data_IF_551648825538
#
_entry.id   IF_551648825538
#
_cell.length_a   1.000
_cell.length_b   1.000
_cell.length_c   1.000
_cell.angle_alpha   90.00
_cell.angle_beta   90.00
_cell.angle_gamma   90.00
#
_symmetry.space_group_name_H-M   'P 1'
#
loop_
_entity.id
_entity.type
_entity.pdbx_description
1 polymer ?
#
# COMPACT_ATOMS: atom_id res chain seq x y z
N UNK A 1 -10.16 8.07 -13.57
CA UNK A 1 -8.10 8.24 -12.93
C UNK A 1 -7.38 9.02 -13.56
N UNK A 2 -7.32 8.64 -15.15
CA UNK A 2 -6.54 9.29 -16.08
C UNK A 2 -7.23 10.31 -16.08
N UNK A 3 -8.52 11.17 -16.16
CA UNK A 3 -8.84 12.03 -16.10
C UNK A 3 -9.01 13.15 -15.52
N UNK A 4 -8.68 12.44 -13.93
CA UNK A 4 -8.58 13.37 -12.80
C UNK A 4 -6.91 13.90 -12.68
N UNK A 5 -6.18 12.93 -13.22
CA UNK A 5 -4.87 13.50 -13.19
C UNK A 5 -4.51 14.73 -14.44
N UNK A 6 -5.04 14.12 -15.78
CA UNK A 6 -4.79 15.54 -17.19
C UNK A 6 -5.25 16.62 -16.59
N UNK A 7 -6.88 16.35 -15.73
CA UNK A 7 -7.38 17.51 -15.20
C UNK A 7 -6.71 18.16 -14.50
N UNK A 8 -6.02 17.87 -12.87
CA UNK A 8 -5.16 18.03 -12.01
C UNK A 8 -3.87 18.94 -12.73
N UNK A 9 -2.96 18.20 -14.02
CA UNK A 9 -2.44 18.53 -14.70
C UNK A 9 -0.66 18.47 -13.94
N UNK A 10 0.27 18.37 -14.11
CA UNK A 10 1.64 17.96 -14.24
C UNK A 10 2.39 18.68 -13.34
N UNK A 11 2.57 20.02 -13.59
CA UNK A 11 2.59 21.17 -13.37
C UNK A 11 1.88 21.21 -11.55
N UNK A 12 0.84 21.42 -11.23
CA UNK A 12 -0.23 21.55 -10.21
C UNK A 12 0.83 20.12 -9.37
N UNK A 13 0.61 18.87 -9.65
CA UNK A 13 1.23 17.54 -9.56
C UNK A 13 2.54 18.08 -8.96
N UNK A 14 3.48 18.60 -9.15
CA UNK A 14 5.06 18.66 -9.25
C UNK A 14 5.11 19.91 -7.93
N UNK A 15 4.01 21.18 -7.63
CA UNK A 15 4.18 22.14 -6.96
C UNK A 15 3.59 21.04 -5.49
N UNK A 16 2.29 20.52 -5.82
CA UNK A 16 1.87 20.10 -4.48
C UNK A 16 2.99 19.12 -3.94
N UNK A 17 3.46 18.06 -4.66
CA UNK A 17 4.46 17.24 -4.16
C UNK A 17 5.91 18.06 -3.48
N UNK A 18 6.38 19.07 -4.40
CA UNK A 18 7.13 19.89 -4.02
C UNK A 18 7.02 20.79 -2.89
N UNK A 19 5.48 21.53 -2.09
CA UNK A 19 5.10 21.73 -1.48
C UNK A 19 4.82 20.73 -0.31
N UNK A 20 4.69 19.53 -0.02
CA UNK A 20 4.66 18.62 0.86
C UNK A 20 2.81 19.12 0.94
N UNK A 21 2.19 19.18 -0.22
CA UNK A 21 0.71 19.36 0.16
C UNK A 21 -0.17 17.57 -0.05
N UNK A 22 -0.92 17.64 1.67
CA UNK A 22 -2.11 16.37 1.58
C UNK A 22 -2.82 16.60 0.03
N UNK A 23 -2.84 15.58 -0.25
CA UNK A 23 -3.63 15.31 -1.58
C UNK A 23 -5.54 14.71 -1.28
N UNK A 24 -6.39 15.14 -0.23
CA UNK A 24 -7.22 15.23 0.13
C UNK A 24 -8.00 15.29 -1.49
N UNK A 25 -8.06 16.24 -2.36
CA UNK A 25 -8.50 16.13 -3.42
C UNK A 25 -8.78 14.63 -4.17
N UNK A 26 -7.57 13.98 -4.41
CA UNK A 26 -7.74 12.46 -4.80
C UNK A 26 -8.34 11.98 -3.82
N UNK A 27 -8.53 11.79 -2.77
CA UNK A 27 -8.74 10.95 -1.41
C UNK A 27 -10.28 11.15 -1.67
N UNK A 28 -10.86 12.25 -1.97
CA UNK A 28 -12.53 12.96 -2.17
C UNK A 28 -12.44 12.07 -3.54
N UNK A 29 -12.00 12.41 -4.75
CA UNK A 29 -11.86 11.83 -6.16
C UNK A 29 -12.29 10.11 -5.90
N UNK A 30 -11.30 9.42 -5.14
CA UNK A 30 -11.69 8.12 -5.01
C UNK A 30 -13.07 7.61 -4.23
N UNK A 31 -13.08 8.38 -3.35
CA UNK A 31 -14.69 7.94 -2.45
C UNK A 31 -15.59 8.47 -3.12
N UNK A 32 -15.81 9.70 -4.15
CA UNK A 32 -17.01 9.68 -4.81
C UNK A 32 -17.29 8.86 -5.86
N UNK A 33 -15.83 8.20 -6.65
CA UNK A 33 -16.14 7.10 -7.77
C UNK A 33 -15.94 6.08 -7.30
N UNK A 34 -16.16 5.53 -5.95
CA UNK A 34 -16.15 4.44 -5.09
C UNK A 34 -14.79 3.31 -5.52
N UNK A 35 -13.65 3.93 -6.12
CA UNK A 35 -12.69 3.31 -7.04
C UNK A 35 -11.92 2.23 -5.82
N UNK A 36 -11.63 2.70 -4.45
CA UNK A 36 -11.19 1.63 -3.39
C UNK A 36 -12.15 0.46 -3.44
N UNK A 37 -13.16 0.79 -3.07
CA UNK A 37 -14.25 0.14 -2.64
C UNK A 37 -14.35 -1.17 -3.91
N UNK A 38 -14.81 -0.59 -5.32
CA UNK A 38 -14.75 -1.50 -6.48
C UNK A 38 -13.60 -2.35 -6.24
N UNK A 39 -12.48 -2.31 -5.73
CA UNK A 39 -11.36 -2.76 -6.60
C UNK A 39 -10.45 -3.60 -4.85
N UNK A 40 -11.04 -3.33 -3.85
CA UNK A 40 -10.46 -3.72 -2.86
C UNK A 40 -11.51 -4.22 -2.08
N UNK A 41 -12.61 -4.47 -2.18
CA UNK A 41 -13.57 -5.00 -1.31
C UNK A 41 -14.13 -6.47 -1.88
N UNK A 42 -14.03 -7.47 -1.35
CA UNK A 42 -14.23 -8.95 -1.49
C UNK A 42 -15.66 -8.82 -1.94
N UNK A 43 -16.03 -9.88 -2.87
CA UNK A 43 -17.22 -10.02 -3.39
C UNK A 43 -18.22 -9.87 -2.28
N UNK A 44 -17.76 -11.20 -0.92
CA UNK A 44 -18.68 -11.12 -0.30
C UNK A 44 -19.46 -9.99 0.71
N UNK A 45 -18.39 -9.03 0.75
CA UNK A 45 -18.82 -8.02 1.62
C UNK A 45 -19.53 -6.80 0.54
N UNK A 46 -19.45 -6.87 -0.15
CA UNK A 46 -19.66 -5.55 -1.25
C UNK A 46 -20.66 -6.10 -1.97
N UNK A 47 -20.95 -4.93 -2.83
CA UNK A 47 -21.87 -4.64 -3.72
C UNK A 47 -21.52 -5.89 -4.97
N UNK A 48 -22.74 -5.66 -6.17
CA UNK A 48 -22.16 -6.47 -7.60
C UNK A 48 -20.98 -6.46 -8.03
N UNK A 49 -20.76 -5.22 -7.92
CA UNK A 49 -19.52 -4.36 -8.47
C UNK A 49 -18.17 -4.37 -7.99
N UNK A 50 -17.94 -5.02 -6.73
CA UNK A 50 -17.36 -4.99 -6.27
C UNK A 50 -16.49 -6.52 -5.95
N UNK A 51 -15.02 -6.59 -6.31
CA UNK A 51 -14.17 -7.86 -5.87
C UNK A 51 -12.85 -7.07 -5.77
N UNK A 52 -11.84 -8.22 -4.69
CA UNK A 52 -10.85 -8.15 -4.72
C UNK A 52 -9.98 -8.25 -6.26
N UNK A 53 -9.89 -7.69 -7.18
CA UNK A 53 -9.07 -8.05 -9.04
C UNK A 53 -7.98 -8.08 -8.56
N UNK A 54 -7.09 -9.06 -8.36
CA UNK A 54 -5.41 -8.45 -8.61
C UNK A 54 -5.17 -7.74 -9.58
N UNK A 55 -5.67 -8.03 -11.16
CA UNK A 55 -4.83 -7.39 -12.29
C UNK A 55 -5.72 -6.33 -12.60
N UNK A 56 -6.82 -5.95 -11.72
CA UNK A 56 -7.23 -4.21 -11.56
C UNK A 56 -6.28 -3.76 -10.33
N UNK A 57 -5.92 -4.29 -9.64
CA UNK A 57 -5.20 -3.23 -8.68
C UNK A 57 -3.70 -3.59 -9.12
N UNK A 58 -3.30 -4.18 -10.06
CA UNK A 58 -2.12 -3.87 -11.00
C UNK A 58 -1.83 -3.03 -11.90
N UNK A 59 -3.02 -2.66 -13.00
CA UNK A 59 -3.32 -1.57 -13.79
C UNK A 59 -3.73 -0.15 -12.78
N UNK A 60 -4.25 -0.50 -11.54
CA UNK A 60 -4.54 0.80 -10.85
C UNK A 60 -3.33 1.52 -10.22
N UNK A 61 -2.15 0.61 -9.69
CA UNK A 61 -1.03 0.87 -9.16
C UNK A 61 -0.02 1.37 -10.17
N UNK A 62 -0.38 0.82 -11.39
CA UNK A 62 0.75 1.16 -12.74
C UNK A 62 0.23 2.63 -13.34
N UNK A 63 -1.15 3.42 -13.17
CA UNK A 63 -1.79 4.09 -13.26
C UNK A 63 -1.23 5.07 -12.54
N UNK A 64 -1.29 4.90 -10.82
CA UNK A 64 -0.95 5.75 -10.23
C UNK A 64 0.38 5.95 -9.83
N UNK A 65 1.30 5.23 -10.18
CA UNK A 65 2.48 4.81 -10.19
C UNK A 65 3.34 6.25 -11.67
N UNK A 66 2.41 6.21 -12.79
CA UNK A 66 3.10 7.22 -13.86
C UNK A 66 2.45 8.06 -13.34
N UNK A 67 1.62 8.80 -12.62
CA UNK A 67 1.45 10.04 -12.07
C UNK A 67 2.00 10.68 -11.17
N UNK A 68 2.18 9.72 -10.19
CA UNK A 68 2.82 10.37 -8.54
C UNK A 68 2.93 9.31 -7.60
N UNK A 69 4.04 9.17 -7.06
CA UNK A 69 4.57 8.05 -5.98
C UNK A 69 3.40 8.47 -4.51
N UNK A 70 3.52 9.66 -4.43
CA UNK A 70 2.33 9.84 -2.92
C UNK A 70 0.45 8.94 -3.16
N UNK A 71 0.23 9.50 -4.61
CA UNK A 71 -0.82 9.06 -4.72
C UNK A 71 -0.97 7.19 -4.67
N UNK A 72 0.04 6.45 -5.27
CA UNK A 72 0.27 5.11 -5.73
C UNK A 72 0.70 4.55 -3.97
N UNK A 73 1.39 5.40 -3.00
CA UNK A 73 1.86 5.15 -1.77
C UNK A 73 0.48 5.01 -0.98
N UNK A 74 -0.39 6.28 -0.88
CA UNK A 74 -1.83 5.92 -0.48
C UNK A 74 -2.78 4.80 -0.59
N UNK A 75 -2.57 4.35 -2.10
CA UNK A 75 -3.57 2.96 -2.40
C UNK A 75 -2.56 1.99 -1.79
N UNK A 76 -1.73 2.21 -1.70
CA UNK A 76 -0.47 0.75 -0.97
C UNK A 76 -0.55 0.21 -0.03
N UNK A 77 -0.96 1.50 0.52
CA UNK A 77 -0.76 1.21 2.16
C UNK A 77 -2.21 1.01 2.71
N UNK A 78 -3.00 1.66 1.70
CA UNK A 78 -4.67 1.02 2.36
C UNK A 78 -4.82 -0.35 2.06
N UNK A 79 -4.08 -1.23 0.79
CA UNK A 79 -4.42 -2.17 0.73
C UNK A 79 -3.54 -3.30 1.91
N UNK A 80 -2.36 -2.56 2.33
CA UNK A 80 -1.55 -3.35 2.92
C UNK A 80 -2.44 -3.62 4.29
N UNK A 81 -2.96 -2.13 4.88
CA UNK A 81 -4.03 -1.98 6.19
C UNK A 81 -5.14 -3.00 6.14
N UNK A 82 -6.08 -3.34 4.60
CA UNK A 82 -7.06 -4.01 4.55
C UNK A 82 -6.64 -5.77 4.70
N UNK A 83 -5.07 -5.67 4.21
CA UNK A 83 -4.54 -7.20 4.11
C UNK A 83 -5.02 -8.08 5.76
N UNK A 84 -4.68 -7.68 6.79
CA UNK A 84 -5.33 -8.32 7.94
C UNK A 84 -6.07 -8.46 8.40
N UNK A 85 -7.31 -7.45 7.87
CA UNK A 85 -8.97 -7.54 8.14
C UNK A 85 -9.52 -8.53 6.83
N UNK A 86 -9.17 -8.43 5.78
CA UNK A 86 -9.54 -9.49 4.94
C UNK A 86 -9.22 -10.98 5.32
N UNK A 87 -7.97 -11.56 6.12
CA UNK A 87 -7.82 -12.45 6.17
C UNK A 87 -7.91 -12.75 7.83
N UNK A 88 -8.95 -12.07 7.92
CA UNK A 88 -9.47 -12.74 9.49
C UNK A 88 -10.34 -13.35 9.67
N UNK A 89 -11.36 -13.87 10.58
CA UNK A 89 -11.96 -14.69 11.07
C UNK A 89 -13.70 -13.10 11.64
N UNK A 90 -12.96 -12.56 11.60
CA UNK A 90 -13.69 -11.64 12.51
C UNK A 90 -15.13 -10.53 10.86
N UNK A 91 -15.99 -11.53 10.76
CA UNK A 91 -16.82 -11.01 9.53
C UNK A 91 -17.36 -9.38 10.18
N UNK A 92 -17.78 -9.21 11.58
CA UNK A 92 -18.23 -8.08 12.08
C UNK A 92 -17.33 -6.80 11.27
N UNK A 93 -15.74 -6.65 11.50
CA UNK A 93 -15.11 -5.97 11.36
C UNK A 93 -15.16 -5.73 9.80
N UNK A 94 -15.07 -7.18 8.72
CA UNK A 94 -15.14 -6.72 7.29
C UNK A 94 -16.21 -6.68 6.47
N UNK A 95 -17.33 -6.37 6.92
CA UNK A 95 -18.88 -5.83 6.88
C UNK A 95 -18.61 -4.33 7.40
N UNK A 96 -17.73 -3.63 8.57
CA UNK A 96 -18.05 -2.56 9.00
C UNK A 96 -16.92 -2.02 7.48
N UNK A 97 -16.06 -2.23 7.73
CA UNK A 97 -14.51 -1.96 6.86
C UNK A 97 -15.03 -1.74 5.10
N UNK A 98 -16.29 -3.00 4.63
CA UNK A 98 -16.70 -2.28 3.22
C UNK A 98 -17.24 -1.19 3.39
N UNK A 99 -18.55 -1.00 4.43
CA UNK A 99 -18.97 0.47 4.31
C UNK A 99 -18.53 1.33 4.89
N UNK A 100 -17.12 1.76 4.96
CA UNK A 100 -16.25 2.84 5.40
C UNK A 100 -15.23 2.51 3.79
N UNK A 101 -15.25 1.70 2.77
CA UNK A 101 -14.42 1.54 1.77
C UNK A 101 -15.65 2.10 0.89
N UNK A 102 -16.89 2.11 1.45
CA UNK A 102 -18.21 2.66 0.57
C UNK A 102 -17.91 4.13 0.46
N UNK A 103 -17.46 4.66 1.83
CA UNK A 103 -17.31 6.12 2.18
C UNK A 103 -15.88 7.08 1.69
N UNK A 104 -15.02 6.13 1.25
CA UNK A 104 -13.68 6.36 0.59
C UNK A 104 -12.31 6.80 1.21
N UNK A 105 -12.54 5.70 2.46
CA UNK A 105 -12.04 5.52 4.06
C UNK A 105 -10.45 4.75 2.76
N UNK A 106 -9.39 5.39 3.76
CA UNK A 106 -8.14 4.92 3.60
C UNK A 106 -7.71 4.11 4.81
N UNK A 107 -6.87 3.23 5.02
CA UNK A 107 -6.07 2.32 5.65
C UNK A 107 -4.85 2.32 6.04
N UNK A 108 -4.25 1.85 7.19
CA UNK A 108 -2.89 1.62 7.31
C UNK A 108 -2.54 0.47 8.07
N UNK A 109 -1.59 -0.29 7.99
CA UNK A 109 -0.65 -1.17 8.63
C UNK A 109 0.48 -1.28 9.34
N UNK A 110 0.44 -0.94 10.57
CA UNK A 110 0.78 -0.93 11.62
C UNK A 110 1.84 -2.46 12.06
N UNK A 111 2.65 -2.27 11.64
CA UNK A 111 3.57 -3.43 11.69
C UNK A 111 4.85 -3.22 12.54
N UNK A 112 5.63 -2.18 11.94
CA UNK A 112 7.09 -1.96 12.09
C UNK A 112 7.22 -0.68 13.41
N UNK A 113 8.98 -0.95 13.99
CA UNK A 113 8.71 -0.07 15.39
C UNK A 113 10.38 0.83 15.04
N UNK A 114 10.44 1.53 15.52
CA UNK A 114 11.37 2.18 15.43
C UNK A 114 12.75 1.28 15.77
N UNK A 115 12.98 0.65 16.25
CA UNK A 115 13.73 -0.32 17.01
C UNK A 115 13.86 -2.06 16.01
N UNK A 116 12.80 -2.10 15.40
CA UNK A 116 12.13 -3.02 14.95
C UNK A 116 11.53 -3.09 13.65
N UNK A 117 12.16 -2.90 12.10
CA UNK A 117 12.04 -2.91 11.28
C UNK A 117 11.81 -4.24 10.68
N UNK A 118 12.73 -4.92 10.47
CA UNK A 118 12.69 -6.25 10.39
C UNK A 118 12.62 -7.29 10.94
N UNK A 119 12.72 -7.13 12.21
CA UNK A 119 13.03 -8.44 13.22
C UNK A 119 11.12 -7.94 14.13
N UNK A 120 10.48 -8.80 13.16
CA UNK A 120 9.00 -8.72 14.00
C UNK A 120 8.76 -9.63 15.27
N UNK A 121 9.99 -10.37 15.50
CA UNK A 121 10.33 -11.16 16.98
C UNK A 121 10.39 -10.18 18.24
N UNK A 122 11.07 -9.71 17.92
CA UNK A 122 11.49 -8.37 18.93
C UNK A 122 10.34 -6.84 19.13
N UNK A 123 9.01 -6.95 18.64
CA UNK A 123 7.83 -6.26 18.17
C UNK A 123 7.83 -6.10 20.08
N UNK A 124 7.60 -4.56 20.07
CA UNK A 124 7.19 -4.17 21.72
C UNK A 124 6.18 -4.20 22.21
N UNK A 125 4.56 -3.73 20.89
CA UNK A 125 3.40 -3.38 21.13
C UNK A 125 2.91 -4.29 21.63
N UNK A 126 2.29 -4.00 23.00
CA UNK A 126 1.79 -5.01 23.52
C UNK A 126 0.54 -5.20 24.19
N UNK A 127 -0.58 -6.05 24.11
CA UNK A 127 -2.00 -5.89 24.86
C UNK A 127 -2.06 -6.48 26.18
N UNK A 128 -2.18 -5.49 27.06
CA UNK A 128 -2.13 -6.30 28.56
C UNK A 128 -3.98 -6.92 28.67
N UNK A 129 -4.08 -7.89 29.12
CA UNK A 129 -5.71 -8.42 29.63
C UNK A 129 -6.06 -7.91 30.41
N UNK A 130 -7.13 -7.47 30.54
CA UNK A 130 -7.96 -6.85 31.88
C UNK A 130 -8.96 -7.77 32.74
N UNK A 131 -9.47 -7.64 33.69
CA UNK A 131 -9.75 -8.93 34.39
C UNK A 131 -11.83 -8.99 33.88
N UNK A 132 -11.96 -7.56 32.84
CA UNK A 132 -13.46 -7.55 32.29
C UNK A 132 -13.33 -8.60 30.65
N UNK A 133 -12.20 -9.17 30.55
CA UNK A 133 -11.78 -9.82 29.22
C UNK A 133 -10.90 -8.73 28.25
N UNK A 134 -11.42 -7.71 28.70
CA UNK A 134 -10.59 -6.60 27.54
C UNK A 134 -9.30 -6.67 27.45
N UNK A 135 -8.67 -5.43 26.80
CA UNK A 135 -7.25 -5.94 27.01
C UNK A 135 -7.10 -4.14 26.67
N UNK A 136 -5.40 -3.76 27.24
CA UNK A 136 -5.16 -2.15 26.85
C UNK A 136 -3.69 -2.30 26.47
N UNK A 137 -4.05 -1.83 25.02
CA UNK A 137 -2.90 -1.60 24.34
C UNK A 137 -1.70 -0.54 24.48
N UNK A 138 -0.43 -0.59 24.78
CA UNK A 138 0.76 0.36 24.96
C UNK A 138 1.72 -0.59 24.29
N UNK A 139 2.63 1.00 22.90
CA UNK A 139 3.46 0.98 22.68
C UNK A 139 3.60 1.61 21.28
N UNK A 140 4.58 1.59 20.64
CA UNK A 140 4.69 2.68 19.54
C UNK A 140 5.16 2.20 18.40
N UNK A 141 4.48 2.74 16.83
CA UNK A 141 4.40 2.10 15.64
C UNK A 141 5.29 3.32 14.39
N UNK A 142 6.36 2.68 13.81
CA UNK A 142 7.50 3.93 13.23
C UNK A 142 6.90 3.75 11.56
N UNK A 143 6.86 4.49 11.34
CA UNK A 143 7.12 4.45 9.37
C UNK A 143 5.60 4.02 8.61
N UNK A 144 4.67 4.36 9.71
CA UNK A 144 3.21 3.62 9.02
C UNK A 144 2.92 4.73 8.42
N UNK A 145 2.61 4.69 6.77
CA UNK A 145 1.58 5.19 6.07
C UNK A 145 0.31 5.66 6.06
N UNK A 146 0.04 6.62 5.68
CA UNK A 146 -1.61 6.80 6.64
C UNK A 146 -2.23 6.99 7.57
N UNK A 147 -1.16 6.47 8.34
CA UNK A 147 -1.96 6.46 9.92
C UNK A 147 -1.83 7.81 10.87
N UNK A 148 -1.88 8.95 10.15
CA UNK A 148 -2.79 9.88 10.24
C UNK A 148 -4.11 10.63 10.03
N UNK A 149 -4.77 9.52 8.97
CA UNK A 149 -6.12 9.71 8.51
C UNK A 149 -6.69 8.54 8.25
N UNK A 150 -6.13 7.38 8.51
CA UNK A 150 -6.59 6.28 8.05
C UNK A 150 -7.91 5.81 9.52
N UNK A 151 -9.37 5.28 8.53
CA UNK A 151 -10.67 5.05 9.26
C UNK A 151 -9.96 3.84 10.27
N UNK A 152 -9.07 2.82 10.34
CA UNK A 152 -8.32 1.98 10.43
C UNK A 152 -7.31 1.48 10.25
N UNK A 153 -6.21 1.41 11.20
CA UNK A 153 -4.55 0.67 11.70
C UNK A 153 -4.71 -0.85 12.14
N UNK A 154 -4.41 -1.02 10.67
CA UNK A 154 -4.58 -2.65 11.43
C UNK A 154 -2.96 -2.77 12.38
N UNK A 155 -3.15 -2.93 13.46
CA UNK A 155 -1.61 -2.99 14.41
C UNK A 155 -1.47 -4.49 14.92
N UNK A 156 -0.07 -5.02 14.57
CA UNK A 156 0.36 -6.16 15.19
C UNK A 156 1.18 -5.75 16.43
N UNK A 157 1.11 -6.85 17.19
CA UNK A 157 1.23 -6.90 18.72
C UNK A 157 1.43 -8.22 19.16
N UNK A 158 1.52 -8.27 20.81
CA UNK A 158 1.72 -9.44 21.60
C UNK A 158 1.23 -9.02 22.36
N UNK A 159 0.00 -10.22 23.13
CA UNK A 159 -0.37 -10.23 24.48
C UNK A 159 0.78 -10.08 25.25
N UNK A 160 0.85 -9.41 26.53
CA UNK A 160 2.01 -9.00 27.48
C UNK A 160 2.29 -10.40 28.14
N UNK A 161 1.18 -11.15 29.01
CA UNK A 161 1.47 -12.36 29.17
C UNK A 161 2.02 -13.54 28.87
N UNK A 162 1.40 -13.40 27.86
CA UNK A 162 1.42 -15.20 26.72
C UNK A 162 2.52 -15.01 26.04
N UNK A 163 2.68 -13.70 25.55
CA UNK A 163 3.96 -13.37 24.10
C UNK A 163 2.73 -13.79 22.50
N UNK A 164 1.63 -14.31 23.21
CA UNK A 164 1.16 -14.29 21.83
C UNK A 164 0.78 -13.85 21.20
N UNK A 165 1.19 -13.99 19.48
CA UNK A 165 1.06 -12.96 18.79
C UNK A 165 -0.17 -12.36 18.09
N UNK A 166 -0.65 -11.34 18.03
CA UNK A 166 -2.39 -10.59 17.85
C UNK A 166 -1.84 -9.38 16.63
N UNK A 167 -3.29 -9.61 15.42
CA UNK A 167 -3.22 -8.28 14.84
C UNK A 167 -4.30 -8.14 15.48
N UNK A 168 -4.79 -6.27 15.23
CA UNK A 168 -6.06 -5.74 16.30
C UNK A 168 -6.24 -4.20 15.31
N UNK A 169 -7.59 -4.42 15.29
CA UNK A 169 -7.60 -2.59 14.27
C UNK A 169 -8.09 -1.91 15.63
N UNK A 170 -7.20 -0.55 15.38
CA UNK A 170 -7.04 0.64 16.24
C UNK A 170 -7.37 1.75 15.04
N UNK A 171 -8.40 2.77 15.92
CA UNK A 171 -9.07 3.33 15.20
C UNK A 171 -8.11 4.94 16.26
N UNK A 172 -7.39 5.74 14.92
CA UNK A 172 -7.07 6.96 15.42
C UNK A 172 -7.76 8.00 15.86
N UNK A 173 -8.99 8.02 15.86
CA UNK A 173 -9.48 9.32 16.78
C UNK A 173 -10.47 8.20 18.35
N UNK A 174 -9.99 7.07 18.53
CA UNK A 174 -10.37 6.73 20.01
C UNK A 174 -9.36 7.05 21.33
N UNK A 175 -9.62 7.54 22.00
CA UNK A 175 -8.76 8.25 23.31
C UNK A 175 -7.24 6.85 23.47
N UNK A 176 -6.39 7.22 23.53
CA UNK A 176 -5.32 6.75 23.56
C UNK A 176 -4.57 6.31 22.41
N UNK A 177 -4.84 6.59 21.15
CA UNK A 177 -4.52 6.79 19.83
C UNK A 177 -3.43 8.15 19.69
N UNK A 178 -2.64 8.89 19.90
CA UNK A 178 -1.80 9.64 19.48
C UNK A 178 -1.08 9.00 17.96
N UNK A 179 -1.34 9.99 16.82
CA UNK A 179 -0.29 10.31 15.70
C UNK A 179 0.96 11.58 16.60
N UNK A 180 2.23 11.05 16.17
CA UNK A 180 2.68 11.88 17.15
C UNK A 180 3.69 12.78 16.37
N UNK A 181 3.77 12.39 14.85
CA UNK A 181 4.64 13.05 13.79
C UNK A 181 4.84 12.41 12.71
N UNK A 182 4.88 13.18 11.32
CA UNK A 182 5.25 12.65 10.27
C UNK A 182 6.83 12.57 10.12
N UNK A 183 7.34 11.03 9.83
CA UNK A 183 8.38 10.80 9.77
C UNK A 183 9.39 11.07 8.77
N UNK A 184 8.78 11.23 7.67
CA UNK A 184 9.53 12.61 6.48
C UNK A 184 8.86 13.68 5.95
N UNK A 185 9.67 13.63 4.98
CA UNK A 185 9.33 15.25 4.41
C UNK A 185 9.29 15.34 2.75
N UNK A 186 8.09 14.91 3.04
CA UNK A 186 7.33 14.55 1.21
C UNK A 186 6.25 14.84 1.48
N UNK A 187 5.61 15.09 0.16
CA UNK A 187 3.82 15.18 0.01
C UNK A 187 3.34 13.74 0.94
N UNK A 188 3.81 12.39 0.91
CA UNK A 188 3.18 11.56 1.97
C UNK A 188 3.07 11.66 3.33
N UNK A 189 2.32 11.13 3.93
CA UNK A 189 2.66 11.22 5.25
C UNK A 189 2.48 9.78 5.81
N UNK A 190 3.60 9.58 6.29
CA UNK A 190 4.28 8.57 7.29
C UNK A 190 4.62 8.77 8.52
N UNK A 191 3.54 7.94 9.24
CA UNK A 191 3.52 8.90 10.39
C UNK A 191 4.20 7.64 11.76
N UNK A 192 4.96 8.42 13.07
CA UNK A 192 4.98 7.71 14.02
C UNK A 192 3.92 7.90 14.71
N UNK A 193 3.15 6.60 15.33
CA UNK A 193 2.17 7.05 16.27
C UNK A 193 2.19 5.79 17.83
N UNK A 194 1.56 6.35 18.67
CA UNK A 194 1.55 5.56 20.28
C UNK A 194 0.18 5.43 20.56
N UNK A 195 0.17 3.86 20.86
CA UNK A 195 -1.07 3.62 22.03
C UNK A 195 -0.37 4.08 23.40
N UNK A 196 -1.40 4.48 24.09
CA UNK A 196 -1.54 4.81 25.57
C UNK A 196 -2.57 4.30 26.37
N UNK A 197 -2.53 2.81 26.97
CA UNK A 197 -3.74 2.33 27.62
C UNK A 197 -5.08 2.53 26.74
N UNK A 198 -4.91 2.01 24.84
CA UNK A 198 -5.89 1.93 24.25
C UNK A 198 -6.74 0.95 24.14
N UNK A 199 -7.93 1.04 24.20
CA UNK A 199 -8.44 -0.21 24.48
C UNK A 199 -9.29 -1.09 23.53
N UNK A 200 -9.04 -2.53 23.69
CA UNK A 200 -9.13 -3.23 22.87
C UNK A 200 -10.27 -4.32 23.09
N UNK A 201 -11.38 -4.47 22.22
CA UNK A 201 -12.41 -5.47 22.74
C UNK A 201 -12.06 -6.88 21.56
N UNK A 202 -13.00 -7.79 22.10
CA UNK A 202 -12.80 -8.82 21.09
C UNK A 202 -13.47 -8.54 19.50
N UNK A 203 -14.54 -7.52 19.77
CA UNK A 203 -14.71 -6.98 18.57
C UNK A 203 -13.46 -6.32 17.68
N UNK A 204 -12.60 -6.10 18.22
CA UNK A 204 -11.50 -5.16 17.62
C UNK A 204 -10.17 -5.91 17.09
N UNK A 205 -10.59 -7.57 17.85
CA UNK A 205 -9.02 -8.40 17.25
C UNK A 205 -9.26 -9.09 15.79
N UNK A 206 -8.52 -9.07 15.32
CA UNK A 206 -8.43 -9.33 13.48
C UNK A 206 -7.91 -11.12 13.92
N UNK A 207 -6.95 -11.03 14.63
CA UNK A 207 -6.21 -12.65 14.11
C UNK A 207 -5.44 -13.23 15.50
N UNK A 208 -4.96 -14.12 15.75
CA UNK A 208 -4.31 -14.35 16.82
C UNK A 208 -3.19 -15.77 16.45
N UNK A 209 -2.08 -15.73 17.54
CA UNK A 209 -1.57 -17.22 17.32
C UNK A 209 -0.49 -17.01 16.14
N UNK A 210 -0.60 -17.77 15.36
CA UNK A 210 -0.03 -18.40 14.28
C UNK A 210 -0.50 -17.86 13.34
N UNK A 211 -2.24 -17.49 13.18
CA UNK A 211 -3.01 -16.83 11.79
C UNK A 211 -2.23 -15.53 12.19
N UNK A 212 -2.42 -14.47 13.18
CA UNK A 212 -1.77 -13.49 13.42
C UNK A 212 -0.34 -12.85 12.53
N UNK A 213 0.88 -14.44 12.81
CA UNK A 213 1.96 -14.11 12.30
C UNK A 213 2.05 -14.24 10.94
N UNK A 214 0.97 -15.32 10.24
CA UNK A 214 0.36 -15.61 8.74
C UNK A 214 0.28 -14.52 8.22
N UNK A 215 -0.49 -13.49 8.73
CA UNK A 215 -1.26 -12.42 8.27
C UNK A 215 0.19 -11.78 8.11
N UNK A 216 0.80 -11.28 8.91
CA UNK A 216 1.58 -9.94 9.16
C UNK A 216 2.72 -10.19 7.49
N UNK A 217 3.01 -11.91 7.14
CA UNK A 217 4.00 -12.21 6.29
C UNK A 217 3.31 -12.08 5.12
N UNK A 218 2.73 -12.48 4.77
CA UNK A 218 1.97 -12.13 3.67
C UNK A 218 0.67 -10.50 3.16
N UNK A 219 0.63 -10.12 4.26
CA UNK A 219 0.69 -8.49 4.15
C UNK A 219 2.11 -7.99 3.52
N UNK A 220 3.25 -8.42 4.07
CA UNK A 220 4.62 -8.02 3.47
C UNK A 220 4.90 -7.97 2.67
N UNK A 221 4.70 -9.75 2.20
CA UNK A 221 4.46 -10.49 0.46
C UNK A 221 3.58 -10.01 -0.73
N UNK A 222 2.66 -9.22 -0.29
CA UNK A 222 1.53 -8.11 -1.04
C UNK A 222 2.09 -7.45 -1.30
N UNK A 223 2.60 -6.29 -0.17
CA UNK A 223 3.51 -5.40 -0.85
C UNK A 223 5.16 -5.57 -1.68
N UNK A 224 5.43 -6.42 -1.41
CA UNK A 224 6.23 -6.75 -2.28
C UNK A 224 5.90 -6.45 -4.05
N UNK A 225 5.37 -7.31 -3.99
CA UNK A 225 4.55 -7.35 -5.45
C UNK A 225 3.84 -5.69 -5.91
N UNK A 226 3.50 -5.27 -5.57
CA UNK A 226 2.35 -3.73 -5.62
C UNK A 226 3.91 -3.03 -5.87
N UNK A 227 5.02 -3.27 -5.12
CA UNK A 227 6.49 -2.12 -5.62
C UNK A 227 7.00 -2.53 -6.80
N UNK A 228 6.48 -3.41 -7.22
CA UNK A 228 6.84 -3.69 -8.74
C UNK A 228 5.85 -2.85 -9.68
N UNK A 229 4.96 -3.43 -9.41
CA UNK A 229 3.68 -2.67 -10.77
C UNK A 229 3.71 -0.93 -10.18
N UNK A 230 4.21 -0.37 -9.01
CA UNK A 230 4.16 1.14 -8.83
C UNK A 230 5.75 1.74 -9.38
N UNK A 231 6.49 0.64 -9.39
CA UNK A 231 7.90 0.76 -10.19
C UNK A 231 7.87 0.94 -11.92
N UNK A 232 7.47 0.47 -12.12
CA UNK A 232 7.04 -0.19 -14.05
C UNK A 232 5.83 1.59 -13.73
N UNK A 233 4.83 1.74 -13.54
CA UNK A 233 4.59 2.74 -13.33
C UNK A 233 5.56 4.32 -13.77
N UNK A 234 6.17 3.96 -12.70
CA UNK A 234 7.18 5.34 -12.62
C UNK A 234 7.97 5.22 -13.79
N UNK A 235 8.82 4.16 -13.75
CA UNK A 235 9.51 3.94 -15.40
C UNK A 235 8.99 4.10 -16.80
N UNK A 236 7.60 4.21 -17.00
CA UNK A 236 6.57 4.33 -18.20
C UNK A 236 6.92 5.96 -18.29
N UNK A 237 6.63 6.83 -16.85
CA UNK A 237 6.62 7.74 -16.96
C UNK A 237 7.87 8.63 -17.45
N UNK A 238 9.26 8.07 -16.87
CA UNK A 238 10.13 8.84 -17.18
C UNK A 238 10.49 8.18 -18.40
N UNK A 239 10.46 7.03 -19.30
CA UNK A 239 10.28 6.69 -20.07
C UNK A 239 9.60 7.49 -21.53
N UNK A 240 8.37 7.99 -21.40
CA UNK A 240 7.68 8.71 -21.94
C UNK A 240 8.08 10.08 -21.89
N UNK A 241 8.73 10.57 -20.75
CA UNK A 241 9.40 11.92 -20.95
C UNK A 241 10.58 12.32 -21.57
N UNK A 242 11.53 11.61 -21.22
CA UNK A 242 12.68 11.34 -22.07
C UNK A 242 12.62 10.83 -23.44
N UNK A 243 11.41 10.28 -23.63
CA UNK A 243 11.56 9.72 -25.32
C UNK A 243 10.96 11.20 -26.12
N UNK A 244 9.68 11.36 -25.52
CA UNK A 244 9.18 13.01 -25.84
C UNK A 244 10.44 14.68 -25.94
N UNK A 245 11.33 14.18 -24.79
CA UNK A 245 11.96 15.59 -25.25
C UNK A 245 13.03 15.18 -26.26
N UNK A 246 13.38 13.89 -26.16
CA UNK A 246 14.94 13.58 -27.10
C UNK A 246 14.45 13.77 -28.30
N UNK A 247 12.52 13.41 -28.77
CA UNK A 247 11.79 13.53 -30.64
C UNK A 247 12.12 14.87 -30.70
N UNK A 248 11.56 15.74 -29.93
CA UNK A 248 11.49 17.06 -29.86
C UNK A 248 12.86 17.79 -30.06
N UNK A 249 13.72 17.76 -29.48
CA UNK A 249 15.52 18.35 -28.81
C UNK A 249 15.91 17.92 -30.64
N UNK A 250 16.45 19.30 -31.37
CA UNK A 250 17.45 19.33 -32.33
C UNK A 250 19.08 19.72 -32.08
N UNK A 251 19.58 18.93 -32.81
CA UNK A 251 20.79 19.38 -32.57
C UNK A 251 21.75 18.52 -34.16
N UNK A 252 22.18 19.74 -34.58
CA UNK A 252 22.93 19.22 -35.69
C UNK A 252 22.35 19.24 -37.09
N UNK A 253 21.04 19.56 -36.75
CA UNK A 253 20.16 19.44 -38.37
C UNK A 253 18.96 18.29 -37.71
N UNK A 254 19.39 17.84 -36.98
CA UNK A 254 18.60 16.26 -36.68
C UNK A 254 18.00 16.19 -35.34
N UNK A 255 17.03 15.01 -35.11
CA UNK A 255 16.33 15.14 -33.95
C UNK A 255 17.32 14.28 -33.02
N UNK A 256 17.34 14.66 -31.66
CA UNK A 256 18.12 13.17 -30.89
C UNK A 256 18.05 12.25 -30.43
N UNK A 257 16.94 11.40 -31.08
CA UNK A 257 16.72 10.23 -31.18
C UNK A 257 17.10 9.92 -32.32
N UNK A 258 17.53 10.38 -33.59
CA UNK A 258 18.01 10.41 -35.13
C UNK A 258 19.53 9.71 -34.54
N UNK A 259 20.53 10.09 -33.33
CA UNK A 259 21.23 10.00 -32.77
C UNK A 259 21.85 8.15 -32.77
N UNK A 260 22.55 7.62 -33.38
CA UNK A 260 22.49 5.74 -33.09
C UNK A 260 22.66 5.18 -31.78
N UNK A 261 23.68 6.34 -31.16
CA UNK A 261 24.15 5.73 -29.60
C UNK A 261 22.74 6.22 -28.70
N UNK A 262 22.05 7.36 -28.81
CA UNK A 262 20.86 7.69 -28.41
C UNK A 262 19.41 6.72 -28.48
N UNK A 263 19.58 6.71 -29.77
CA UNK A 263 18.23 5.16 -29.98
C UNK A 263 18.54 3.61 -29.45
N UNK A 264 20.06 3.50 -29.05
CA UNK A 264 20.44 2.54 -28.44
C UNK A 264 20.18 2.43 -26.94
N UNK A 265 20.19 3.77 -26.51
CA UNK A 265 19.76 3.65 -24.76
C UNK A 265 18.36 3.80 -24.71
N UNK A 266 17.45 4.36 -25.60
CA UNK A 266 16.07 3.94 -25.83
C UNK A 266 15.69 3.12 -25.77
N UNK A 267 16.20 2.09 -26.82
CA UNK A 267 15.87 0.70 -27.11
C UNK A 267 16.53 -0.31 -25.75
N UNK A 268 17.43 -0.35 -25.24
CA UNK A 268 17.75 -0.89 -23.86
C UNK A 268 16.70 -0.29 -22.90
N UNK A 269 16.32 0.51 -22.84
CA UNK A 269 15.29 1.11 -21.48
C UNK A 269 13.88 0.35 -21.91
N UNK A 270 13.35 0.42 -23.28
CA UNK A 270 12.67 -0.16 -23.59
C UNK A 270 12.04 -1.44 -23.38
N UNK A 271 13.09 -2.10 -23.40
CA UNK A 271 13.45 -3.67 -23.59
C UNK A 271 13.52 -4.28 -22.27
N UNK A 272 14.08 -3.42 -21.28
CA UNK A 272 14.00 -3.63 -19.46
C UNK A 272 12.84 -3.17 -19.24
N UNK A 273 11.59 -2.10 -19.93
CA UNK A 273 10.41 -2.06 -19.46
C UNK A 273 9.97 -3.29 -19.35
N UNK A 274 9.63 -3.88 -21.06
CA UNK A 274 9.15 -4.93 -21.46
C UNK A 274 9.24 -6.02 -20.28
N UNK A 275 10.61 -6.12 -20.04
CA UNK A 275 10.70 -7.25 -19.52
C UNK A 275 10.11 -7.19 -18.48
N UNK A 276 9.97 -6.09 -17.25
CA UNK A 276 9.69 -5.80 -15.67
C UNK A 276 8.36 -5.94 -15.89
N UNK A 277 7.51 -5.66 -16.99
CA UNK A 277 5.99 -6.04 -17.45
C UNK A 277 5.84 -7.47 -17.28
N UNK A 278 6.40 -7.92 -17.96
CA UNK A 278 6.20 -9.32 -18.16
C UNK A 278 6.47 -10.37 -16.82
N UNK A 279 7.35 -10.03 -16.10
CA UNK A 279 7.85 -10.68 -15.29
C UNK A 279 6.93 -10.58 -13.93
N UNK A 280 6.53 -8.70 -13.90
CA UNK A 280 5.07 -9.04 -12.92
C UNK A 280 3.92 -9.38 -13.04
N UNK A 281 3.85 -9.68 -14.61
CA UNK A 281 2.63 -10.27 -15.22
C UNK A 281 2.80 -11.91 -14.54
N UNK A 282 3.51 -11.96 -14.80
CA UNK A 282 3.10 -13.93 -14.04
C UNK A 282 3.36 -13.78 -12.95
N UNK A 283 3.78 -12.56 -11.95
CA UNK A 283 3.71 -13.06 -10.57
C UNK A 283 2.50 -12.54 -10.50
N UNK A 284 1.47 -11.71 -11.35
CA UNK A 284 0.23 -11.57 -11.20
C UNK A 284 -0.67 -12.67 -11.36
N UNK A 285 -0.20 -13.42 -12.24
CA UNK A 285 -0.64 -15.10 -12.73
C UNK A 285 -0.67 -15.81 -11.45
N UNK A 286 0.55 -16.00 -10.67
CA UNK A 286 0.46 -17.07 -9.97
C UNK A 286 -0.13 -16.60 -8.52
N UNK A 287 -0.11 -15.15 -8.05
CA UNK A 287 -0.86 -14.24 -7.12
C UNK A 287 -2.50 -14.61 -7.39
N UNK A 288 -2.88 -14.84 -8.45
CA UNK A 288 -4.34 -15.21 -9.01
C UNK A 288 -4.84 -16.31 -8.53
N UNK A 289 -3.78 -17.81 -8.55
CA UNK A 289 -4.22 -18.82 -8.27
C UNK A 289 -3.61 -19.31 -7.28
N UNK A 290 -3.11 -18.61 -6.03
CA UNK A 290 -2.64 -19.08 -4.82
C UNK A 290 -3.30 -19.97 -3.96
N UNK A 291 -2.80 -20.92 -3.54
CA UNK A 291 -3.75 -21.73 -2.74
C UNK A 291 -2.80 -22.36 -1.67
N UNK A 292 -3.27 -23.27 -0.48
CA UNK A 292 -2.17 -24.24 0.49
C UNK A 292 -1.41 -24.71 -0.92
N UNK A 293 -1.66 -25.25 -1.74
CA UNK A 293 -0.93 -26.42 -2.96
C UNK A 293 -0.34 -25.79 -4.14
N UNK A 294 -0.88 -24.26 -4.21
CA UNK A 294 -0.02 -23.03 -4.94
C UNK A 294 0.95 -21.93 -4.28
N UNK A 295 2.15 -22.57 -3.92
CA UNK A 295 2.86 -21.23 -2.89
C UNK A 295 4.00 -20.56 -3.96
N UNK A 296 3.57 -21.39 -5.11
CA UNK A 296 4.89 -19.87 -6.10
C UNK A 296 4.85 -18.35 -5.94
N UNK A 297 3.88 -17.69 -5.55
CA UNK A 297 3.83 -16.22 -4.75
C UNK A 297 4.62 -15.99 -4.31
N UNK A 298 4.62 -16.96 -3.06
CA UNK A 298 5.66 -16.69 -2.41
C UNK A 298 7.55 -16.36 -2.30
N UNK A 299 7.73 -17.27 -4.03
CA UNK A 299 8.81 -16.69 -4.47
C UNK A 299 8.78 -15.55 -5.49
N UNK A 300 7.60 -15.75 -6.26
CA UNK A 300 7.84 -14.62 -6.88
C UNK A 300 7.56 -13.39 -6.96
N UNK A 301 6.74 -12.72 -5.79
CA UNK A 301 6.80 -11.58 -5.23
C UNK A 301 7.69 -10.85 -4.67
N UNK A 302 8.78 -11.64 -4.15
CA UNK A 302 10.10 -11.00 -3.76
C UNK A 302 11.16 -11.05 -4.90
N UNK A 303 10.90 -11.55 -5.90
CA UNK A 303 11.37 -11.40 -7.34
C UNK A 303 11.20 -10.53 -7.73
N UNK A 304 9.83 -10.11 -8.16
CA UNK A 304 9.44 -8.70 -8.87
C UNK A 304 10.05 -7.67 -7.91
N UNK A 305 9.64 -7.52 -6.85
CA UNK A 305 10.30 -6.54 -5.82
C UNK A 305 11.35 -6.13 -6.33
N UNK A 306 12.92 -6.97 -5.88
CA UNK A 306 14.11 -7.48 -6.35
C UNK A 306 14.40 -7.31 -7.47
N UNK A 307 13.70 -7.55 -8.71
CA UNK A 307 14.24 -7.52 -10.05
C UNK A 307 13.59 -6.08 -10.65
N UNK A 308 12.40 -6.07 -10.52
CA UNK A 308 11.74 -4.47 -11.24
C UNK A 308 12.03 -3.07 -10.69
N UNK A 309 12.02 -3.11 -9.11
CA UNK A 309 12.33 -1.64 -8.17
C UNK A 309 14.00 -1.61 -8.13
N UNK A 310 14.61 -2.37 -9.35
CA UNK A 310 16.36 -1.47 -9.35
C UNK A 310 16.88 -1.66 -10.93
N UNK A 311 16.10 -1.69 -12.06
CA UNK A 311 16.24 -2.04 -13.46
C UNK A 311 15.99 -0.26 -14.36
#
# INVERSE_FOLDING_TARGET
LVEFFEAKGLARIKDDDHGAVWYQDFIDYVGEHRLFATICTPEAYGGDDTRWDTWRNCEFAEILGFYGLPYWYTWQVSVLGLGPIWMSSNDEIKTRVAALLEEGAIFANGLSEKEHGADLYSSEMTLTPQEDGTFLANGSKYYIGNANQAAIVSTFGRVAETGEWVFFAAEPDTKGYTCVQNVVHSQNFVSEYALEDYPITDADILSRGDAAWDAALNTVNIGKFNLGWGSIGICTHAFYEAGHHAAHRHLYGMAVTDFPHVRRLFTDAYARLVAMKLVASRAADYMRVASPDDRRYLLYNPVVKMKVTTQ
#
